data_IF_812179416108
#
_entry.id   IF_812179416108
#
_cell.length_a   1.000
_cell.length_b   1.000
_cell.length_c   1.000
_cell.angle_alpha   90.00
_cell.angle_beta   90.00
_cell.angle_gamma   90.00
#
_symmetry.space_group_name_H-M   'P 1'
#
loop_
_entity.id
_entity.type
_entity.pdbx_description
1 polymer ?
#
# COMPACT_ATOMS: atom_id res chain seq x y z
N UNK A 1 -9.02 -10.54 -17.71
CA UNK A 1 -9.66 -9.24 -16.50
C UNK A 1 -10.91 -9.52 -16.91
N UNK A 2 -11.92 -9.49 -15.08
CA UNK A 2 -12.52 -9.20 -14.65
C UNK A 2 -13.38 -8.55 -15.22
N UNK A 3 -14.92 -7.82 -15.26
CA UNK A 3 -15.44 -7.18 -15.45
C UNK A 3 -15.35 -6.15 -14.25
N UNK A 4 -15.10 -5.07 -14.32
CA UNK A 4 -14.27 -4.29 -13.20
C UNK A 4 -12.77 -3.84 -12.91
N UNK A 5 -12.08 -5.29 -13.68
CA UNK A 5 -10.20 -5.08 -13.72
C UNK A 5 -9.78 -3.64 -14.22
N UNK A 6 -9.12 -2.94 -13.57
CA UNK A 6 -7.93 -2.25 -14.31
C UNK A 6 -6.51 -2.91 -14.38
N UNK A 7 -5.98 -2.84 -15.57
CA UNK A 7 -4.96 -3.28 -15.75
C UNK A 7 -3.47 -2.85 -14.94
N UNK A 8 -3.46 -1.35 -14.92
CA UNK A 8 -2.56 -0.33 -13.97
C UNK A 8 -3.21 0.74 -13.51
N UNK A 9 -3.16 1.12 -12.51
CA UNK A 9 -3.48 2.21 -12.06
C UNK A 9 -2.18 2.86 -11.13
N UNK A 10 -2.05 3.96 -11.33
CA UNK A 10 -1.05 4.95 -10.19
C UNK A 10 -1.29 6.55 -9.96
N UNK A 11 -1.04 6.53 -8.71
CA UNK A 11 -1.17 7.91 -8.23
C UNK A 11 0.28 8.80 -9.13
N UNK A 12 -0.21 10.27 -9.62
CA UNK A 12 0.60 11.34 -9.37
C UNK A 12 0.99 11.49 -7.37
N UNK A 13 1.49 11.75 -7.15
CA UNK A 13 1.79 12.28 -5.97
C UNK A 13 3.06 13.40 -5.52
N UNK A 14 3.72 14.33 -7.10
CA UNK A 14 4.59 15.27 -6.81
C UNK A 14 3.84 16.40 -5.92
N UNK A 15 2.47 17.06 -5.96
CA UNK A 15 1.55 18.02 -5.31
C UNK A 15 1.89 17.64 -3.70
N UNK A 16 1.38 16.49 -3.48
CA UNK A 16 1.64 16.01 -2.25
C UNK A 16 3.11 15.90 -1.18
N UNK A 17 4.11 15.42 -2.28
CA UNK A 17 5.34 15.98 -2.04
C UNK A 17 6.01 16.95 -1.42
N UNK A 18 5.72 17.56 -2.62
CA UNK A 18 5.79 19.70 -2.44
C UNK A 18 5.42 19.91 -1.03
N UNK A 19 4.39 19.80 -0.54
CA UNK A 19 3.62 20.19 -0.02
C UNK A 19 3.50 19.93 1.74
N UNK A 20 3.88 18.61 1.74
CA UNK A 20 3.98 17.59 2.90
C UNK A 20 5.58 17.41 3.25
N UNK A 21 6.15 17.09 2.19
CA UNK A 21 7.60 16.36 2.26
C UNK A 21 8.03 15.05 3.06
N UNK A 22 7.22 13.77 2.53
CA UNK A 22 6.61 13.16 3.27
C UNK A 22 6.07 11.76 1.81
N UNK A 23 7.57 10.57 2.07
CA UNK A 23 7.21 9.50 1.11
C UNK A 23 6.90 8.40 1.88
N UNK A 24 6.31 6.90 1.79
CA UNK A 24 6.66 5.92 2.09
C UNK A 24 8.15 5.51 2.43
N UNK A 25 8.10 5.42 3.84
CA UNK A 25 9.65 4.60 3.91
C UNK A 25 9.68 2.80 4.23
N UNK A 26 8.40 2.54 4.12
CA UNK A 26 8.13 1.20 4.08
C UNK A 26 7.85 -0.15 2.80
N UNK A 27 9.61 -0.64 2.34
CA UNK A 27 9.33 -1.58 1.16
C UNK A 27 8.16 -2.40 1.69
N UNK A 28 7.65 -2.46 -0.13
CA UNK A 28 6.32 -3.71 0.23
C UNK A 28 7.00 -4.99 1.16
N UNK A 29 8.23 -5.75 0.74
CA UNK A 29 8.93 -6.81 1.35
C UNK A 29 8.87 -6.45 2.76
N UNK A 30 9.08 -5.77 3.48
CA UNK A 30 8.58 -5.73 4.89
C UNK A 30 7.23 -5.17 5.32
N UNK A 31 6.39 -4.68 4.45
CA UNK A 31 5.32 -4.34 4.78
C UNK A 31 4.17 -4.76 4.74
N UNK A 32 4.06 -5.59 3.70
CA UNK A 32 2.77 -6.80 3.56
C UNK A 32 3.41 -7.88 4.68
N UNK A 33 4.57 -8.12 4.92
CA UNK A 33 4.26 -9.49 6.34
C UNK A 33 4.11 -8.71 7.08
N UNK A 34 3.97 -7.81 7.45
CA UNK A 34 3.90 -7.38 8.76
C UNK A 34 2.16 -6.77 8.71
N UNK A 35 1.51 -6.66 8.01
CA UNK A 35 -0.08 -6.50 7.41
C UNK A 35 -0.52 -7.59 7.65
N UNK A 36 -0.08 -9.06 7.32
CA UNK A 36 -0.85 -10.23 7.43
C UNK A 36 0.02 -10.77 8.92
N UNK A 37 0.53 -10.99 9.38
CA UNK A 37 0.89 -10.77 10.84
C UNK A 37 -0.05 -10.40 11.72
N UNK A 38 -0.79 -8.35 11.56
CA UNK A 38 -1.32 -8.22 12.41
C UNK A 38 -2.64 -8.42 11.94
N UNK A 39 -3.04 -8.86 10.74
CA UNK A 39 -3.91 -9.31 10.59
C UNK A 39 -4.46 -10.60 11.11
N UNK A 40 -3.64 -11.64 10.97
CA UNK A 40 -3.77 -13.19 11.15
C UNK A 40 -4.26 -12.86 12.92
N UNK A 41 -3.52 -12.31 13.87
CA UNK A 41 -3.45 -12.02 15.63
C UNK A 41 -4.99 -11.21 15.62
N UNK A 42 -5.30 -10.58 14.51
CA UNK A 42 -7.11 -10.10 14.90
C UNK A 42 -7.85 -11.25 15.02
N UNK A 43 -7.15 -11.62 13.63
CA UNK A 43 -8.74 -12.37 13.40
C UNK A 43 -8.68 -14.43 13.47
N UNK A 44 -7.56 -14.58 14.86
CA UNK A 44 -7.31 -15.33 15.50
C UNK A 44 -7.23 -16.66 14.43
N UNK A 45 -6.45 -16.28 13.20
CA UNK A 45 -6.04 -17.46 12.17
C UNK A 45 -4.50 -17.57 12.70
#
# INVERSE_FOLDING_TARGET
MQPGDVEATFADVAALEAEVGVAPKIPLEEGIPRFVAWFRAREGL
#
